data_IF_184721599783
#
_entry.id   IF_184721599783
#
_cell.length_a   1.000
_cell.length_b   1.000
_cell.length_c   1.000
_cell.angle_alpha   90.00
_cell.angle_beta   90.00
_cell.angle_gamma   90.00
#
_symmetry.space_group_name_H-M   'P 1'
#
loop_
_entity.id
_entity.type
_entity.pdbx_description
1 polymer ?
#
# COMPACT_ATOMS: atom_id res chain seq x y z
N UNK A 1 -24.32 -12.14 1.12
CA UNK A 1 -23.80 -11.47 2.12
C UNK A 1 -22.80 -10.80 1.75
N UNK A 2 -22.60 -9.50 1.58
CA UNK A 2 -21.21 -8.98 1.29
C UNK A 2 -20.28 -9.26 2.56
N UNK A 3 -18.74 -10.27 1.77
CA UNK A 3 -17.78 -10.08 2.68
C UNK A 3 -17.52 -9.20 3.15
N UNK A 4 -17.68 -9.24 4.42
CA UNK A 4 -16.98 -7.52 5.04
C UNK A 4 -15.13 -8.19 5.39
N UNK A 5 -14.89 -8.29 4.61
CA UNK A 5 -13.62 -8.06 4.30
C UNK A 5 -12.23 -7.04 5.21
N UNK A 6 -11.44 -7.14 6.02
CA UNK A 6 -10.50 -6.30 6.33
C UNK A 6 -9.21 -6.20 5.15
N UNK A 7 -8.95 -4.93 5.02
CA UNK A 7 -8.02 -5.14 3.98
C UNK A 7 -6.73 -4.24 4.53
N UNK A 8 -5.62 -4.26 4.75
CA UNK A 8 -3.95 -4.04 4.79
C UNK A 8 -3.81 -3.45 3.77
N UNK A 9 -3.72 -1.86 3.49
CA UNK A 9 -2.67 -1.62 1.63
C UNK A 9 -1.41 -1.04 2.60
N UNK A 10 -0.15 -1.24 1.64
CA UNK A 10 0.65 -0.97 2.07
C UNK A 10 2.15 -0.36 1.24
N UNK A 11 2.64 0.60 0.81
CA UNK A 11 3.15 0.84 -0.03
C UNK A 11 4.83 1.42 0.44
N UNK A 12 5.74 1.09 -0.56
CA UNK A 12 6.99 2.01 -0.81
C UNK A 12 7.64 1.06 0.04
N UNK A 13 8.30 0.03 0.02
CA UNK A 13 8.42 -0.97 1.14
C UNK A 13 10.50 -0.44 0.81
N UNK A 14 10.66 -0.63 -0.40
CA UNK A 14 11.89 -0.23 -0.85
C UNK A 14 13.26 -1.14 -0.44
N UNK A 15 13.08 -1.93 -0.21
CA UNK A 15 14.12 -3.03 0.67
C UNK A 15 14.01 -3.41 2.02
N UNK A 16 13.76 -2.45 2.53
CA UNK A 16 13.92 -2.15 4.24
C UNK A 16 12.91 -3.60 4.76
N UNK A 17 14.20 -4.06 5.61
CA UNK A 17 13.83 -5.40 6.14
C UNK A 17 13.41 -5.20 7.62
N UNK A 18 13.92 -4.20 7.90
CA UNK A 18 12.97 -3.30 9.35
C UNK A 18 12.25 -3.43 9.11
N UNK A 19 11.40 -2.64 8.25
CA UNK A 19 9.73 -2.25 7.93
C UNK A 19 9.12 -3.39 7.61
N UNK A 20 9.49 -4.44 6.61
CA UNK A 20 8.89 -5.82 6.42
C UNK A 20 8.52 -6.53 7.59
N UNK A 21 9.48 -6.46 8.54
CA UNK A 21 9.36 -7.07 10.12
C UNK A 21 8.02 -6.12 10.60
N UNK A 22 8.33 -4.90 10.74
CA UNK A 22 6.96 -4.18 11.35
C UNK A 22 5.37 -4.66 10.36
N UNK A 23 5.85 -5.08 8.92
CA UNK A 23 4.84 -5.41 8.11
C UNK A 23 4.04 -7.10 8.89
N UNK A 24 5.03 -7.80 9.54
CA UNK A 24 4.26 -9.62 10.22
C UNK A 24 3.86 -8.73 11.09
N UNK A 25 4.57 -7.78 11.95
CA UNK A 25 3.73 -7.26 13.46
C UNK A 25 2.45 -6.90 13.30
N UNK A 26 2.16 -6.00 12.07
CA UNK A 26 1.12 -5.13 11.82
C UNK A 26 -0.13 -6.42 11.43
N UNK A 27 0.51 -7.16 10.79
CA UNK A 27 -0.54 -8.36 10.28
C UNK A 27 -1.13 -9.30 11.56
N UNK A 28 -0.06 -9.39 11.95
CA UNK A 28 -0.65 -10.41 13.54
C UNK A 28 -1.55 -9.28 14.60
N UNK A 29 -1.45 -7.84 14.20
CA UNK A 29 -2.37 -7.08 15.11
C UNK A 29 -3.66 -6.99 14.48
N UNK A 30 -3.69 -6.33 13.31
CA UNK A 30 -4.50 -5.99 12.33
C UNK A 30 -5.49 -6.84 12.29
N UNK A 31 -4.49 -8.74 11.62
CA UNK A 31 -5.14 -9.49 11.06
C UNK A 31 -6.32 -9.48 10.05
N UNK A 32 -5.19 -8.83 9.10
CA UNK A 32 -6.06 -8.69 7.66
C UNK A 32 -6.37 -10.19 6.71
N UNK A 33 -7.47 -9.92 6.03
CA UNK A 33 -8.15 -11.04 5.44
C UNK A 33 -7.57 -10.56 3.89
N UNK A 34 -7.18 -9.78 3.40
CA UNK A 34 -6.11 -9.50 2.28
C UNK A 34 -5.07 -8.04 2.40
N UNK A 35 -4.00 -8.31 1.73
CA UNK A 35 -2.88 -7.04 2.01
C UNK A 35 -2.63 -7.16 0.56
N UNK A 36 -2.76 -5.69 0.28
CA UNK A 36 -2.62 -4.93 -0.93
C UNK A 36 -1.44 -4.06 -0.68
N UNK A 37 -0.56 -4.65 -1.81
CA UNK A 37 0.82 -3.87 -2.02
C UNK A 37 0.83 -2.88 -3.08
N UNK A 38 0.95 -1.83 -2.98
CA UNK A 38 1.05 -0.55 -3.99
C UNK A 38 2.00 -0.58 -4.73
N UNK A 39 3.03 -1.53 -4.07
CA UNK A 39 4.47 -1.26 -5.35
C UNK A 39 5.73 -0.93 -4.71
N UNK A 40 6.55 -0.70 -5.43
CA UNK A 40 8.48 -0.22 -4.90
C UNK A 40 8.28 -0.97 -3.78
N UNK A 41 8.74 -2.38 -4.08
CA UNK A 41 8.95 -3.18 -3.14
C UNK A 41 10.07 -3.31 -2.41
N UNK A 42 11.44 -3.98 -3.35
CA UNK A 42 12.37 -4.08 -3.42
C UNK A 42 13.66 -3.27 -3.36
N UNK A 43 13.34 -2.10 -4.77
CA UNK A 43 14.47 -1.63 -4.60
C UNK A 43 14.27 -0.03 -3.80
N UNK A 44 15.22 0.36 -3.61
CA UNK A 44 15.20 1.76 -3.04
C UNK A 44 15.36 2.97 -4.05
N UNK A 45 15.53 3.08 -5.13
CA UNK A 45 15.18 3.93 -6.31
C UNK A 45 16.57 4.89 -6.12
N UNK A 46 17.27 5.26 -7.29
CA UNK A 46 18.17 6.45 -7.18
C UNK A 46 18.06 7.58 -6.50
N UNK A 47 16.73 8.26 -6.43
CA UNK A 47 17.15 9.46 -5.45
C UNK A 47 16.15 9.49 -4.16
N UNK A 48 16.29 8.40 -3.57
CA UNK A 48 15.83 7.82 -2.00
C UNK A 48 17.34 7.30 -1.81
N UNK A 49 17.32 7.66 -0.07
CA UNK A 49 18.55 7.06 0.49
C UNK A 49 18.16 5.56 0.87
N UNK A 50 19.30 4.99 1.05
CA UNK A 50 19.04 3.56 1.64
C UNK A 50 18.41 2.91 2.98
N UNK A 51 17.22 2.34 3.17
CA UNK A 51 16.83 2.18 3.87
C UNK A 51 17.40 1.73 4.79
N UNK A 52 16.51 1.80 6.26
CA UNK A 52 17.10 0.70 7.23
C UNK A 52 16.83 -0.74 7.04
N UNK A 53 17.85 -1.40 7.55
CA UNK A 53 18.22 -2.85 6.96
C UNK A 53 17.82 -3.16 5.74
N UNK A 54 18.21 -2.83 4.84
CA UNK A 54 17.80 -2.49 3.23
C UNK A 54 18.80 -4.29 3.03
N UNK A 55 17.92 -5.09 2.58
CA UNK A 55 17.99 -6.30 1.94
C UNK A 55 16.33 -6.76 1.60
N UNK A 56 16.97 -6.77 0.05
CA UNK A 56 15.95 -7.22 -0.90
C UNK A 56 15.10 -8.52 -0.80
N UNK A 57 15.99 -9.64 -0.66
CA UNK A 57 15.76 -10.96 -0.43
C UNK A 57 14.93 -11.02 0.67
N UNK A 58 15.45 -10.24 2.05
CA UNK A 58 14.35 -10.83 3.36
C UNK A 58 13.31 -10.35 3.10
N UNK A 59 13.34 -9.07 2.55
CA UNK A 59 11.78 -8.51 2.11
C UNK A 59 10.85 -9.74 1.44
N UNK A 60 11.71 -10.43 0.24
CA UNK A 60 11.02 -11.08 -0.63
C UNK A 60 10.52 -12.55 -0.10
N UNK A 61 11.69 -13.17 0.88
CA UNK A 61 10.99 -14.13 1.46
C UNK A 61 10.14 -14.16 2.84
N UNK A 62 9.87 -12.93 3.17
CA UNK A 62 9.15 -12.24 4.06
C UNK A 62 7.56 -12.30 3.25
N UNK A 63 7.47 -11.45 2.16
CA UNK A 63 6.33 -11.41 1.61
C UNK A 63 5.80 -12.72 0.62
N UNK A 64 6.61 -13.53 0.28
CA UNK A 64 6.38 -14.56 0.04
C UNK A 64 5.91 -15.62 0.73
N UNK A 65 5.99 -15.23 2.23
CA UNK A 65 5.35 -16.08 3.39
C UNK A 65 3.74 -15.78 3.65
N UNK A 66 3.51 -14.43 2.93
CA UNK A 66 1.86 -14.37 2.96
C UNK A 66 1.43 -14.28 1.42
N UNK A 67 1.96 -14.58 0.62
CA UNK A 67 1.86 -14.84 -0.95
C UNK A 67 0.32 -15.13 -0.81
N UNK A 68 -0.64 -15.95 -0.52
CA UNK A 68 -2.57 -16.20 -0.66
C UNK A 68 -2.84 -15.17 0.31
N UNK A 69 -2.57 -13.98 0.94
CA UNK A 69 -3.61 -12.92 1.30
C UNK A 69 -2.84 -11.95 0.49
N UNK A 70 -1.89 -11.71 -0.35
CA UNK A 70 -1.59 -10.80 -0.85
C UNK A 70 -1.95 -10.43 -2.44
N UNK A 71 -2.31 -9.00 -2.81
CA UNK A 71 -3.03 -8.53 -4.20
C UNK A 71 -1.40 -7.24 -4.15
N UNK A 72 -0.95 -7.78 -5.42
CA UNK A 72 0.16 -6.74 -5.57
C UNK A 72 0.17 -5.49 -7.05
N UNK A 73 0.06 -4.52 -6.99
CA UNK A 73 0.42 -3.06 -7.65
C UNK A 73 1.81 -3.11 -8.45
N UNK A 74 2.17 -3.24 -9.33
CA UNK A 74 3.62 -2.78 -10.05
C UNK A 74 3.71 -1.16 -9.95
N UNK A 75 4.91 -1.05 -8.92
CA UNK A 75 5.42 0.26 -9.02
C UNK A 75 6.67 0.86 -10.27
N UNK A 76 6.92 1.75 -9.69
CA UNK A 76 7.81 2.49 -10.75
C UNK A 76 9.47 1.64 -10.56
N UNK A 77 9.81 1.36 -9.46
CA UNK A 77 11.22 0.77 -8.97
C UNK A 77 11.13 -0.72 -9.23
N UNK A 78 10.22 -1.44 -9.33
CA UNK A 78 9.65 -2.62 -9.66
C UNK A 78 9.67 -3.33 -11.01
N UNK A 79 10.93 -3.92 -10.91
CA UNK A 79 11.66 -4.47 -12.03
C UNK A 79 10.99 -5.84 -12.43
N UNK A 80 11.77 -6.73 -13.86
CA UNK A 80 11.26 -8.07 -14.04
C UNK A 80 11.66 -8.99 -13.07
N UNK A 81 12.94 -8.64 -12.56
CA UNK A 81 13.98 -9.17 -11.78
C UNK A 81 13.36 -9.96 -10.55
N UNK A 82 12.57 -8.73 -9.70
CA UNK A 82 11.54 -8.28 -9.35
C UNK A 82 10.14 -9.38 -8.80
N UNK A 83 9.41 -9.48 -10.18
CA UNK A 83 8.83 -10.50 -10.31
C UNK A 83 9.29 -12.13 -10.30
N UNK A 84 10.12 -12.16 -10.86
CA UNK A 84 11.05 -13.32 -10.74
C UNK A 84 11.29 -14.18 -9.61
N UNK A 85 11.49 -12.98 -8.46
CA UNK A 85 11.68 -13.75 -6.94
C UNK A 85 10.79 -13.95 -5.98
N UNK A 86 9.51 -12.71 -6.56
CA UNK A 86 8.28 -13.12 -6.11
C UNK A 86 7.19 -13.88 -6.43
N UNK A 87 6.39 -14.74 -5.28
CA UNK A 87 5.50 -16.02 -5.56
C UNK A 87 3.97 -14.91 -5.79
N UNK A 88 3.62 -13.97 -6.12
CA UNK A 88 2.53 -13.56 -6.47
C UNK A 88 2.62 -12.49 -7.63
N UNK A 89 1.48 -12.23 -8.55
CA UNK A 89 1.47 -11.34 -9.67
C UNK A 89 1.66 -10.10 -9.23
N UNK A 90 2.28 -9.32 -10.00
CA UNK A 90 2.07 -7.48 -10.43
C UNK A 90 0.86 -7.12 -11.03
N UNK A 91 0.35 -6.56 -10.94
CA UNK A 91 -1.01 -5.96 -11.79
C UNK A 91 -0.11 -4.30 -11.82
N UNK A 92 -0.95 -3.67 -13.06
CA UNK A 92 -0.53 -2.35 -13.44
C UNK A 92 -1.43 -1.46 -12.13
N UNK A 93 -2.76 -2.45 -11.95
CA UNK A 93 -3.71 -1.38 -11.19
C UNK A 93 -5.02 -2.65 -10.85
N UNK A 94 -5.48 -2.37 -9.39
CA UNK A 94 -6.50 -3.35 -8.91
C UNK A 94 -7.61 -2.89 -8.56
N UNK A 95 -8.90 -2.90 -9.42
CA UNK A 95 -10.11 -2.60 -9.31
C UNK A 95 -11.00 -3.80 -8.21
N UNK A 96 -11.71 -3.18 -7.08
CA UNK A 96 -12.29 -3.92 -6.03
C UNK A 96 -13.77 -3.35 -5.89
N UNK A 97 -14.72 -4.35 -5.87
CA UNK A 97 -15.93 -3.93 -5.70
C UNK A 97 -15.99 -4.07 -3.75
N UNK A 98 -15.76 -3.05 -2.49
CA UNK A 98 -16.08 -3.26 -1.53
C UNK A 98 -17.47 -2.17 -1.28
N UNK A 99 -18.61 -2.80 -0.59
CA UNK A 99 -19.04 -2.78 0.00
C UNK A 99 -20.42 -1.23 -1.09
N UNK A 100 -20.35 -1.88 -2.32
CA UNK A 100 -21.10 -1.49 -3.22
C UNK A 100 -20.49 0.10 -4.16
N UNK A 101 -18.91 0.02 -3.30
CA UNK A 101 -18.32 1.32 -4.05
C UNK A 101 -17.20 0.85 -4.72
N UNK A 102 -16.67 1.30 -5.90
CA UNK A 102 -15.63 0.96 -6.61
C UNK A 102 -14.31 1.58 -6.17
N UNK A 103 -13.19 1.15 -5.70
CA UNK A 103 -11.93 1.81 -5.25
C UNK A 103 -11.29 1.09 -6.53
N UNK A 104 -10.17 1.59 -6.89
CA UNK A 104 -9.28 1.64 -7.52
C UNK A 104 -7.79 2.09 -6.97
N UNK A 105 -6.71 0.81 -6.95
CA UNK A 105 -5.45 0.89 -6.44
C UNK A 105 -4.31 0.76 -7.49
N UNK A 106 -3.70 1.73 -7.56
CA UNK A 106 -2.45 1.55 -8.34
C UNK A 106 -1.05 2.50 -7.37
N UNK A 107 -0.04 2.35 -8.05
CA UNK A 107 1.06 2.91 -7.01
C UNK A 107 1.25 4.31 -7.34
N UNK A 108 0.77 4.98 -8.33
CA UNK A 108 0.83 6.38 -8.19
C UNK A 108 1.36 7.34 -9.26
N UNK A 109 2.58 6.63 -9.88
CA UNK A 109 2.39 6.98 -11.00
C UNK A 109 2.02 8.07 -12.26
N UNK A 110 0.74 7.46 -12.75
CA UNK A 110 0.26 7.15 -13.61
C UNK A 110 -1.51 7.52 -13.32
N UNK A 111 -2.05 7.18 -12.11
CA UNK A 111 -3.20 7.69 -11.31
C UNK A 111 -3.05 8.32 -10.46
N UNK A 112 -3.23 9.15 -9.64
CA UNK A 112 -3.21 9.88 -8.32
C UNK A 112 -4.11 10.89 -8.17
N UNK A 113 -4.10 11.84 -7.21
CA UNK A 113 -5.19 12.83 -7.01
C UNK A 113 -5.35 14.18 -8.50
N UNK A 114 -3.86 14.32 -8.95
CA UNK A 114 -4.27 14.64 -10.51
C UNK A 114 -4.48 14.64 -11.20
N UNK A 115 -4.88 13.06 -11.65
CA UNK A 115 -4.64 12.20 -12.50
C UNK A 115 -6.13 10.93 -12.34
N UNK A 116 -7.24 11.68 -11.90
CA UNK A 116 -8.25 10.54 -11.43
C UNK A 116 -9.32 9.63 -12.45
N UNK A 117 -9.08 8.53 -12.24
CA UNK A 117 -9.40 7.47 -13.20
C UNK A 117 -11.25 7.54 -13.28
N UNK A 118 -11.62 7.86 -14.28
CA UNK A 118 -13.68 7.61 -14.45
C UNK A 118 -14.03 6.71 -13.83
N UNK A 119 -15.30 6.85 -12.93
CA UNK A 119 -16.24 5.82 -12.67
C UNK A 119 -15.84 4.99 -11.25
N UNK A 120 -14.72 5.70 -10.67
CA UNK A 120 -14.67 4.98 -9.36
C UNK A 120 -15.14 5.88 -7.63
N UNK A 121 -15.29 5.40 -7.13
CA UNK A 121 -15.24 6.18 -5.73
C UNK A 121 -14.38 6.58 -4.69
N UNK A 122 -13.27 5.49 -5.28
CA UNK A 122 -12.32 5.74 -4.19
C UNK A 122 -11.11 5.31 -4.97
N UNK A 123 -9.88 6.24 -4.97
CA UNK A 123 -8.39 6.19 -5.65
C UNK A 123 -7.66 6.05 -4.65
N UNK A 124 -6.87 5.19 -4.25
CA UNK A 124 -5.72 4.90 -3.54
C UNK A 124 -4.32 4.25 -4.07
N UNK A 125 -3.29 4.69 -3.45
CA UNK A 125 -2.01 4.99 -4.29
C UNK A 125 -0.83 5.31 -3.24
N UNK A 126 0.40 5.11 -3.40
CA UNK A 126 1.29 5.70 -2.93
C UNK A 126 2.29 6.25 -3.93
N UNK A 127 3.60 5.60 -3.96
CA UNK A 127 4.39 6.76 -4.79
C UNK A 127 5.28 8.39 -4.42
N UNK A 128 4.30 9.37 -3.64
CA UNK A 128 4.57 10.18 -2.84
C UNK A 128 5.38 10.59 -1.74
N UNK A 129 5.04 8.99 -1.27
CA UNK A 129 5.55 8.82 0.12
C UNK A 129 5.07 9.51 1.53
N UNK A 130 4.07 10.48 0.87
CA UNK A 130 3.20 11.46 1.91
C UNK A 130 1.60 10.58 2.22
N UNK A 131 1.63 10.48 3.09
CA UNK A 131 0.72 9.62 3.71
C UNK A 131 -0.72 11.05 3.56
N UNK A 132 -2.18 10.43 3.35
CA UNK A 132 -3.01 11.49 3.22
C UNK A 132 -4.44 11.21 2.97
N UNK A 133 -5.77 11.64 3.50
CA UNK A 133 -6.69 11.08 2.92
C UNK A 133 -7.38 12.47 2.52
N UNK A 134 -8.17 12.74 1.58
CA UNK A 134 -8.51 13.71 0.93
C UNK A 134 -9.92 13.41 -0.02
N UNK A 135 -10.49 14.29 -0.74
CA UNK A 135 -11.54 14.46 -1.37
C UNK A 135 -11.48 15.39 -2.70
N UNK A 136 -11.44 14.82 -3.72
CA UNK A 136 -11.84 15.80 -5.13
C UNK A 136 -12.49 15.35 -6.08
N UNK A 137 -12.95 16.28 -6.61
CA UNK A 137 -14.54 16.00 -7.61
C UNK A 137 -15.25 14.98 -7.38
N UNK A 138 -15.80 14.42 -5.70
CA UNK A 138 -16.28 13.11 -5.40
C UNK A 138 -15.96 12.52 -4.95
N UNK A 139 -14.55 12.17 -5.64
CA UNK A 139 -13.53 11.13 -5.15
C UNK A 139 -12.71 11.30 -3.92
N UNK A 140 -12.71 9.68 -2.74
CA UNK A 140 -11.87 9.84 -1.92
C UNK A 140 -10.42 9.56 -2.64
N UNK A 141 -9.37 10.12 -2.08
CA UNK A 141 -8.29 9.87 -2.56
C UNK A 141 -7.70 9.87 -1.65
N UNK A 142 -6.49 9.03 -1.67
CA UNK A 142 -5.84 8.44 -0.19
C UNK A 142 -4.35 8.11 -0.92
N UNK A 143 -3.63 8.47 -0.08
CA UNK A 143 -1.94 8.40 -0.94
C UNK A 143 -1.65 7.47 1.50
N UNK A 144 -1.28 6.11 0.79
CA UNK A 144 -0.82 4.84 1.99
C UNK A 144 0.28 5.68 2.77
N UNK A 145 0.98 6.77 2.04
CA UNK A 145 2.32 6.91 2.69
C UNK A 145 3.05 6.35 2.12
N UNK A 146 4.43 6.09 2.62
CA UNK A 146 5.31 4.62 2.82
C UNK A 146 5.57 4.03 4.39
N UNK A 147 5.82 3.05 4.19
CA UNK A 147 5.91 2.40 5.17
C UNK A 147 7.93 2.35 5.92
N UNK A 148 8.37 2.87 4.53
CA UNK A 148 9.57 2.56 4.98
C UNK A 148 10.55 4.17 5.18
N UNK A 149 10.01 4.91 3.85
CA UNK A 149 10.63 6.17 3.42
C UNK A 149 9.68 7.40 3.10
N UNK A 150 9.48 8.01 4.37
CA UNK A 150 8.32 9.20 4.31
C UNK A 150 8.83 9.98 3.96
N UNK A 151 7.88 11.03 3.27
CA UNK A 151 8.23 12.18 2.66
C UNK A 151 7.96 13.17 3.24
N UNK A 152 7.94 14.46 2.86
CA UNK A 152 6.73 15.76 3.70
C UNK A 152 6.58 15.76 5.06
N UNK A 153 7.57 15.42 6.10
CA UNK A 153 7.49 15.04 7.74
C UNK A 153 6.09 14.21 7.70
N UNK A 154 5.73 13.26 7.18
CA UNK A 154 4.59 12.55 7.25
C UNK A 154 5.48 11.03 8.35
N UNK A 155 4.61 10.17 8.66
CA UNK A 155 4.86 9.02 9.36
C UNK A 155 5.11 8.07 8.59
N UNK A 156 5.88 6.89 8.94
CA UNK A 156 6.02 6.09 8.38
C UNK A 156 4.62 5.55 8.36
N UNK A 157 3.54 4.53 7.73
CA UNK A 157 2.23 4.65 7.34
C UNK A 157 1.83 3.38 6.86
N UNK A 158 0.52 3.14 6.91
CA UNK A 158 -0.29 2.21 6.18
C UNK A 158 -1.83 2.28 6.14
N UNK A 159 -2.50 1.68 5.96
CA UNK A 159 -3.89 1.66 5.72
C UNK A 159 -4.94 0.55 5.94
N UNK A 160 -6.04 0.33 7.05
CA UNK A 160 -6.56 -0.27 7.01
C UNK A 160 -8.19 0.24 6.65
N UNK A 161 -8.87 -0.83 5.45
CA UNK A 161 -10.20 -0.97 5.14
C UNK A 161 -10.70 -2.13 5.56
N UNK A 162 -11.72 -1.33 6.30
CA UNK A 162 -12.70 -2.43 7.32
C UNK A 162 -14.00 -1.36 7.61
N UNK A 163 -15.04 -2.15 7.61
CA UNK A 163 -17.03 -1.44 8.44
C UNK A 163 -16.58 -0.34 7.89
N UNK A 164 -16.74 -0.03 6.40
CA UNK A 164 -17.11 1.10 5.64
C UNK A 164 -16.02 2.45 5.68
N UNK A 165 -14.56 1.92 6.46
CA UNK A 165 -13.97 3.03 7.07
C UNK A 165 -12.61 3.03 6.05
N UNK A 166 -12.35 3.59 5.93
CA UNK A 166 -10.60 4.03 5.43
C UNK A 166 -9.70 4.39 6.67
N UNK A 167 -8.32 4.01 7.31
CA UNK A 167 -7.83 4.50 8.32
C UNK A 167 -6.64 4.08 7.71
N UNK A 168 -5.83 5.67 8.07
CA UNK A 168 -4.52 5.89 7.92
C UNK A 168 -3.72 5.57 9.28
N UNK A 169 -3.15 5.09 9.59
CA UNK A 169 -2.13 5.13 10.83
C UNK A 169 -0.67 4.78 10.77
N UNK A 170 -0.25 5.32 11.65
CA UNK A 170 1.51 4.71 11.86
C UNK A 170 2.01 3.75 11.83
N UNK A 171 3.20 3.21 12.31
CA UNK A 171 3.41 1.51 12.14
C UNK A 171 3.50 1.41 13.71
N UNK A 172 3.26 2.37 14.68
CA UNK A 172 3.05 1.88 15.83
C UNK A 172 1.38 1.90 15.92
N UNK A 173 0.31 1.61 14.99
CA UNK A 173 -0.69 1.36 15.24
C UNK A 173 -1.66 2.81 15.21
N UNK A 174 -1.61 3.96 15.60
CA UNK A 174 -1.73 5.23 16.35
C UNK A 174 -2.38 5.55 14.55
N UNK A 175 -3.70 6.32 14.93
CA UNK A 175 -4.28 6.73 14.27
C UNK A 175 -4.22 8.37 13.63
N UNK A 176 -3.43 8.34 11.87
CA UNK A 176 -3.33 9.64 11.72
C UNK A 176 -4.79 10.52 11.52
N UNK A 177 -5.29 9.55 10.57
CA UNK A 177 -6.24 10.49 9.74
C UNK A 177 -7.54 9.09 9.29
N UNK A 178 -8.93 9.06 9.77
CA UNK A 178 -9.76 8.47 8.85
C UNK A 178 -11.13 8.94 8.13
N UNK A 179 -11.72 8.38 7.10
CA UNK A 179 -12.80 8.45 6.55
C UNK A 179 -13.35 7.54 6.40
N UNK A 180 -14.91 7.94 6.59
CA UNK A 180 -16.16 7.10 6.76
C UNK A 180 -16.32 7.08 4.85
N UNK A 181 -16.69 6.07 4.25
CA UNK A 181 -17.01 5.68 2.84
C UNK A 181 -18.61 5.92 2.10
#
# INVERSE_FOLDING_TARGET
>A
MAENNKYLVISDIHGSNYYANKISEICKKENPDKIILLGDLYYHGPRNPLPKEYNPMKVAELLNSLKEKILCVKGNCDAEVDEMISEFEFKDNIELNINGKKFFFTHGQKYNMENIPKGINVLIYGHFHAGFIKEKDGVICVNSGSISLPKNNTKNSYLIIENNKIVLKDVEGNIISKKDI
#
